data_IF_979013174902
#
_entry.id   IF_979013174902
#
_cell.length_a   1.000
_cell.length_b   1.000
_cell.length_c   1.000
_cell.angle_alpha   90.00
_cell.angle_beta   90.00
_cell.angle_gamma   90.00
#
_symmetry.space_group_name_H-M   'P 1'
#
loop_
_entity.id
_entity.type
_entity.pdbx_description
1 polymer ?
#
# COMPACT_ATOMS: atom_id res chain seq x y z
N UNK A 1 -25.24 -5.49 7.29
CA UNK A 1 -24.16 -5.66 8.01
C UNK A 1 -22.80 -6.07 7.55
N UNK A 2 -22.86 -7.16 7.63
CA UNK A 2 -22.01 -8.17 6.71
C UNK A 2 -20.54 -8.04 5.99
N UNK A 3 -21.81 -7.81 4.39
CA UNK A 3 -20.84 -7.07 3.06
C UNK A 3 -20.06 -5.59 3.48
N UNK A 4 -20.18 -4.39 4.05
CA UNK A 4 -19.56 -3.74 5.13
C UNK A 4 -18.51 -3.90 5.14
N UNK A 5 -18.62 -5.33 6.23
CA UNK A 5 -17.24 -5.33 7.00
C UNK A 5 -16.08 -5.96 6.74
N UNK A 6 -17.03 -7.10 5.37
CA UNK A 6 -16.17 -7.57 4.66
C UNK A 6 -15.14 -6.78 4.04
N UNK A 7 -16.10 -6.26 3.18
CA UNK A 7 -14.86 -5.31 2.26
C UNK A 7 -14.47 -4.01 3.09
N UNK A 8 -14.44 -3.75 4.00
CA UNK A 8 -13.03 -2.96 4.56
C UNK A 8 -12.00 -3.63 5.14
N UNK A 9 -12.51 -5.25 5.65
CA UNK A 9 -11.35 -5.85 5.77
C UNK A 9 -10.26 -6.32 4.66
N UNK A 10 -10.99 -6.54 3.76
CA UNK A 10 -10.16 -6.62 2.63
C UNK A 10 -9.23 -5.29 2.09
N UNK A 11 -9.99 -4.44 2.04
CA UNK A 11 -9.33 -2.86 1.79
C UNK A 11 -8.09 -2.92 2.81
N UNK A 12 -8.31 -3.17 4.16
CA UNK A 12 -7.33 -3.24 4.98
C UNK A 12 -6.02 -4.18 4.61
N UNK A 13 -6.23 -5.54 4.74
CA UNK A 13 -5.02 -6.19 4.06
C UNK A 13 -4.57 -6.08 2.78
N UNK A 14 -5.27 -5.07 1.36
CA UNK A 14 -5.18 -4.74 0.41
C UNK A 14 -3.66 -3.43 0.51
N UNK A 15 -4.43 -2.56 1.20
CA UNK A 15 -3.48 -1.57 1.79
C UNK A 15 -1.75 -1.88 2.19
N UNK A 16 -1.72 -2.65 2.97
CA UNK A 16 -0.40 -3.95 3.34
C UNK A 16 0.00 -4.47 2.44
N UNK A 17 -0.27 -4.88 1.54
CA UNK A 17 0.01 -5.49 0.25
C UNK A 17 0.58 -4.67 -0.68
N UNK A 18 0.18 -3.36 -0.66
CA UNK A 18 0.41 -2.29 -1.60
C UNK A 18 1.53 -1.66 -0.90
N UNK A 19 2.16 -1.36 0.66
CA UNK A 19 3.34 -0.82 0.74
C UNK A 19 3.75 -2.27 0.85
N UNK A 20 3.90 -2.96 1.11
CA UNK A 20 5.35 -4.16 0.98
C UNK A 20 5.47 -4.45 -0.61
N UNK A 21 4.66 -4.20 -1.54
CA UNK A 21 5.39 -3.93 -3.19
C UNK A 21 5.71 -2.92 -3.25
N UNK A 22 5.76 -1.85 -2.46
CA UNK A 22 6.46 -0.50 -3.12
C UNK A 22 7.72 -0.43 -2.11
N UNK A 23 7.71 -1.28 -1.07
CA UNK A 23 8.89 -1.53 -0.26
C UNK A 23 9.93 -2.24 -0.27
N UNK A 24 9.57 -3.71 -0.70
CA UNK A 24 10.06 -4.58 -0.38
C UNK A 24 10.34 -5.31 -2.07
N UNK A 25 9.51 -5.05 -2.88
CA UNK A 25 9.63 -5.68 -4.40
C UNK A 25 10.57 -4.75 -4.87
N UNK A 26 9.94 -3.60 -4.90
CA UNK A 26 10.93 -2.38 -5.66
C UNK A 26 11.53 -1.07 -4.89
N UNK A 27 12.25 -1.81 -3.84
CA UNK A 27 13.00 -0.88 -2.74
C UNK A 27 12.87 0.41 -2.83
N UNK A 28 11.28 0.87 -2.52
CA UNK A 28 10.76 2.43 -2.82
C UNK A 28 11.17 3.00 -4.25
N UNK A 29 11.52 2.31 -5.54
CA UNK A 29 11.27 3.36 -6.58
C UNK A 29 10.63 3.93 -6.69
N UNK A 30 10.06 5.13 -7.86
CA UNK A 30 9.02 5.22 -7.93
C UNK A 30 8.36 4.12 -9.41
N UNK A 31 6.89 3.72 -9.52
CA UNK A 31 6.96 2.75 -10.47
C UNK A 31 5.14 2.66 -10.55
N UNK A 32 5.04 2.94 -11.88
CA UNK A 32 4.07 3.08 -12.70
C UNK A 32 2.55 2.27 -11.83
N UNK A 33 1.25 2.69 -12.11
CA UNK A 33 0.47 2.16 -11.29
C UNK A 33 0.04 1.13 -12.06
N UNK A 34 0.06 0.30 -13.43
CA UNK A 34 0.08 -0.95 -14.02
C UNK A 34 0.78 -1.67 -13.30
N UNK A 35 2.06 -1.49 -13.04
CA UNK A 35 3.00 -2.59 -12.46
C UNK A 35 2.66 -2.62 -10.95
N UNK A 36 1.75 -1.79 -10.20
CA UNK A 36 1.15 -1.64 -8.79
C UNK A 36 0.27 -2.88 -8.94
N UNK A 37 -0.50 -2.31 -9.52
CA UNK A 37 -2.16 -3.45 -9.88
C UNK A 37 -2.21 -4.34 -10.44
N UNK A 38 -1.28 -4.67 -11.35
CA UNK A 38 -0.83 -6.23 -11.96
C UNK A 38 0.02 -7.39 -10.54
N UNK A 39 0.98 -6.02 -9.85
CA UNK A 39 1.67 -6.93 -8.39
C UNK A 39 0.74 -7.20 -7.34
N UNK A 40 -0.69 -6.32 -7.35
CA UNK A 40 -1.71 -6.84 -6.32
C UNK A 40 -2.65 -7.70 -6.99
N UNK A 41 -2.82 -7.80 -8.27
CA UNK A 41 -3.91 -8.86 -8.80
C UNK A 41 -4.96 -8.09 -9.27
N UNK A 42 -5.04 -6.65 -9.04
CA UNK A 42 -6.24 -5.72 -9.10
C UNK A 42 -6.36 -4.97 -10.28
N UNK A 43 -7.54 -4.60 -10.71
CA UNK A 43 -6.85 -3.61 -11.70
C UNK A 43 -7.16 -2.25 -11.37
N UNK A 44 -6.50 -1.29 -12.44
CA UNK A 44 -5.90 -0.10 -12.37
C UNK A 44 -7.03 0.54 -11.56
N UNK A 45 -8.20 0.80 -11.43
CA UNK A 45 -9.01 1.95 -11.42
C UNK A 45 -9.34 1.34 -9.58
N UNK A 46 -9.58 -0.04 -9.59
CA UNK A 46 -9.55 -0.54 -8.38
C UNK A 46 -8.51 0.37 -7.19
N UNK A 47 -6.97 0.26 -7.83
CA UNK A 47 -6.26 0.84 -7.15
C UNK A 47 -6.47 2.41 -6.96
N UNK A 48 -6.57 3.02 -8.18
CA UNK A 48 -6.91 4.56 -7.59
C UNK A 48 -8.03 5.10 -7.07
N UNK A 49 -9.03 4.06 -7.28
CA UNK A 49 -10.23 4.65 -6.58
C UNK A 49 -10.29 3.90 -5.27
N UNK A 50 -10.36 3.44 -5.15
CA UNK A 50 -9.93 2.36 -3.32
C UNK A 50 -9.28 2.86 -2.35
N UNK A 51 -7.43 1.90 -3.17
CA UNK A 51 -6.47 2.06 -2.05
C UNK A 51 -5.57 3.57 -1.94
N UNK A 52 -5.18 3.68 -3.31
CA UNK A 52 -4.94 5.13 -3.56
C UNK A 52 -5.22 6.15 -2.48
N UNK A 53 -6.31 6.85 -2.12
CA UNK A 53 -6.97 7.88 -1.75
C UNK A 53 -6.77 7.81 0.32
N UNK A 54 -6.75 6.37 0.67
CA UNK A 54 -6.48 6.43 1.83
C UNK A 54 -4.85 6.23 1.86
N UNK A 55 -4.21 6.22 1.17
CA UNK A 55 -2.82 5.89 1.28
C UNK A 55 -2.38 7.81 0.81
N UNK A 56 -2.83 8.36 0.62
CA UNK A 56 -2.88 9.96 0.00
C UNK A 56 -3.51 10.57 1.35
N UNK A 57 -4.41 10.10 1.41
CA UNK A 57 -4.96 11.15 2.85
C UNK A 57 -3.93 10.56 4.17
N UNK A 58 -3.77 10.05 4.80
CA UNK A 58 -2.53 9.57 5.44
C UNK A 58 -1.22 10.07 5.27
N UNK A 59 -1.16 10.17 4.05
CA UNK A 59 0.29 11.07 3.74
C UNK A 59 1.64 9.44 3.65
N UNK A 60 0.95 8.37 3.48
CA UNK A 60 1.94 7.21 3.10
C UNK A 60 2.80 7.26 1.66
N UNK A 61 1.69 7.63 0.78
CA UNK A 61 1.90 7.67 -0.56
C UNK A 61 2.35 8.90 -1.09
N UNK A 62 3.50 9.22 -1.96
CA UNK A 62 3.66 10.13 -2.75
C UNK A 62 3.29 9.87 -4.40
N UNK A 63 2.41 10.88 -5.10
CA UNK A 63 2.89 10.49 -6.82
C UNK A 63 3.51 11.74 -7.17
N UNK A 64 4.16 10.90 -8.59
CA UNK A 64 5.63 11.98 -9.03
C UNK A 64 4.94 11.29 -10.32
N UNK A 65 6.20 12.43 -11.29
CA UNK A 65 5.88 12.04 -12.46
C UNK A 65 6.32 10.93 -13.76
N UNK A 66 7.07 10.13 -12.27
CA UNK A 66 7.89 9.02 -12.27
C UNK A 66 7.03 7.47 -11.71
N UNK A 67 5.88 8.27 -11.35
CA UNK A 67 5.07 7.04 -10.71
C UNK A 67 5.10 7.17 -8.84
N UNK A 68 4.55 6.19 -8.11
CA UNK A 68 4.46 6.34 -7.05
C UNK A 68 5.15 5.26 -6.50
N UNK A 69 5.69 6.17 -4.84
CA UNK A 69 6.64 5.83 -3.75
C UNK A 69 6.31 6.68 -2.52
N UNK A 70 6.60 5.28 -1.71
CA UNK A 70 6.87 5.73 -0.32
C UNK A 70 6.88 6.90 0.07
N UNK A 71 6.19 7.29 1.14
CA UNK A 71 6.76 8.99 1.83
C UNK A 71 7.65 8.06 3.11
N UNK A 72 8.87 9.41 3.45
CA UNK A 72 10.02 8.64 4.94
C UNK A 72 8.58 7.94 6.34
N UNK A 73 7.63 8.83 6.51
CA UNK A 73 6.11 8.34 7.17
C UNK A 73 6.18 6.88 6.95
N UNK A 74 5.91 6.45 5.63
CA UNK A 74 5.29 5.18 5.53
C UNK A 74 6.04 3.86 6.12
N UNK A 75 7.39 4.65 5.39
CA UNK A 75 8.61 3.65 5.40
C UNK A 75 9.01 3.55 6.86
N UNK A 76 8.63 4.26 8.01
CA UNK A 76 9.17 4.60 8.88
C UNK A 76 7.74 3.71 10.10
N UNK A 77 6.64 3.45 9.58
CA UNK A 77 5.18 2.95 9.62
C UNK A 77 5.40 1.18 10.06
N UNK A 78 6.15 1.05 8.24
CA UNK A 78 6.83 -0.18 7.81
C UNK A 78 7.69 -1.25 9.08
N UNK A 79 8.36 -0.62 9.12
CA UNK A 79 9.69 -0.37 10.30
C UNK A 79 9.06 -1.30 11.45
N UNK A 80 8.59 -0.19 12.42
CA UNK A 80 7.78 0.12 13.44
C UNK A 80 6.89 -1.79 13.37
N UNK A 81 6.40 -1.70 12.24
CA UNK A 81 5.49 -3.14 12.36
C UNK A 81 6.22 -4.12 12.20
N UNK A 82 7.30 -4.19 11.64
CA UNK A 82 8.10 -5.11 11.41
C UNK A 82 8.95 -5.66 12.74
N UNK A 83 9.26 -4.80 13.65
CA UNK A 83 9.90 -4.69 14.75
C UNK A 83 8.69 -5.26 15.68
N UNK A 84 7.84 -5.14 15.71
CA UNK A 84 7.06 -5.63 16.64
C UNK A 84 6.48 -7.41 16.70
N UNK A 85 6.38 -7.45 14.46
CA UNK A 85 6.07 -8.76 14.23
C UNK A 85 7.71 -9.71 15.17
N UNK A 86 8.35 -9.17 15.11
CA UNK A 86 9.97 -10.05 15.10
C UNK A 86 10.03 -10.20 16.67
N UNK A 87 9.25 -9.67 17.95
CA UNK A 87 9.52 -9.64 19.15
C UNK A 87 8.06 -10.63 19.87
N UNK A 88 7.48 -10.93 18.62
CA UNK A 88 6.03 -12.05 18.74
C UNK A 88 6.49 -13.52 18.72
N UNK A 89 8.18 -13.85 18.29
CA UNK A 89 8.61 -15.22 17.52
C UNK A 89 10.05 -15.22 18.56
#
# INVERSE_FOLDING_TARGET
MQTVVYLYTLRVSETSRYLSILSEKFNNQPIGVETIASALSEEVRTVEEFIEPYLLRIGFLRKTSRGRSLTPKALSHLKINKVEQKKLL
#
